data_IF_057785081545
#
_entry.id   IF_057785081545
#
_cell.length_a   1.000
_cell.length_b   1.000
_cell.length_c   1.000
_cell.angle_alpha   90.00
_cell.angle_beta   90.00
_cell.angle_gamma   90.00
#
_symmetry.space_group_name_H-M   'P 1'
#
loop_
_entity.id
_entity.type
_entity.pdbx_description
1 polymer ?
#
# COMPACT_ATOMS: atom_id res chain seq x y z
N UNK A 1 8.70 19.39 17.17
CA UNK A 1 7.57 19.08 16.21
C UNK A 1 6.63 18.24 16.68
N UNK A 2 5.12 18.95 16.40
CA UNK A 2 4.22 18.53 16.82
C UNK A 2 3.83 17.28 16.23
N UNK A 3 3.50 16.37 17.05
CA UNK A 3 3.37 14.82 16.35
C UNK A 3 1.35 14.58 16.61
N UNK A 4 1.43 15.05 14.97
CA UNK A 4 -0.41 14.37 14.56
C UNK A 4 -0.47 13.21 15.37
N UNK A 5 -0.88 13.07 16.52
CA UNK A 5 -1.78 11.87 16.80
C UNK A 5 -3.00 11.16 16.41
N UNK A 6 -2.93 10.40 15.10
CA UNK A 6 -3.84 9.93 14.32
C UNK A 6 -4.84 9.17 15.41
N UNK A 7 -5.68 9.29 16.02
CA UNK A 7 -6.67 9.03 16.64
C UNK A 7 -8.06 7.93 16.18
N UNK A 8 -7.06 6.55 16.22
CA UNK A 8 -8.16 5.90 15.29
C UNK A 8 -9.79 6.09 16.50
N UNK A 9 -10.93 6.36 15.72
CA UNK A 9 -12.10 5.91 15.99
C UNK A 9 -12.12 4.84 17.20
N UNK A 10 -12.86 4.67 18.56
CA UNK A 10 -13.00 3.92 19.64
C UNK A 10 -13.97 2.46 19.19
N UNK A 11 -14.28 2.79 17.97
CA UNK A 11 -15.53 1.85 17.34
C UNK A 11 -14.35 1.04 16.23
N UNK A 12 -13.50 0.98 15.65
CA UNK A 12 -12.77 0.19 14.97
C UNK A 12 -11.80 -0.30 16.19
N UNK A 13 -12.09 -1.37 16.69
CA UNK A 13 -11.29 -2.27 17.18
C UNK A 13 -9.87 -2.58 16.64
N UNK A 14 -8.60 -2.18 17.44
CA UNK A 14 -7.33 -2.61 16.71
C UNK A 14 -7.03 -3.82 16.06
N UNK A 15 -7.01 -4.20 14.88
CA UNK A 15 -6.11 -5.03 14.50
C UNK A 15 -5.33 -6.02 15.32
N UNK A 16 -4.13 -4.97 15.90
CA UNK A 16 -2.89 -5.59 16.35
C UNK A 16 -2.05 -4.21 17.21
N UNK A 17 -1.42 -4.67 18.15
CA UNK A 17 -0.46 -3.16 18.65
C UNK A 17 0.71 -3.95 18.34
N UNK A 18 1.87 -3.21 17.83
CA UNK A 18 3.56 -3.23 18.12
C UNK A 18 3.96 -3.05 19.43
N UNK A 19 4.25 -4.46 19.90
CA UNK A 19 4.95 -4.87 20.90
C UNK A 19 6.22 -4.21 21.29
N UNK A 20 6.74 -3.07 20.62
CA UNK A 20 8.05 -1.99 20.86
C UNK A 20 7.55 -1.14 21.34
N UNK A 21 6.63 -0.50 20.94
CA UNK A 21 6.13 0.54 21.07
C UNK A 21 4.85 1.08 21.17
N UNK A 22 3.85 0.00 22.19
CA UNK A 22 2.94 -0.05 22.24
C UNK A 22 1.58 0.60 21.19
N UNK A 23 2.25 0.99 19.87
CA UNK A 23 1.36 1.88 19.09
C UNK A 23 -0.12 1.13 18.55
N UNK A 24 -0.83 1.47 18.85
CA UNK A 24 -2.17 0.47 18.24
C UNK A 24 -2.12 0.80 16.35
N UNK A 25 -2.31 -0.41 16.06
CA UNK A 25 -2.65 -0.18 14.60
C UNK A 25 -3.89 -0.76 13.98
N UNK A 26 -4.87 0.05 13.10
CA UNK A 26 -6.11 -0.51 11.97
C UNK A 26 -6.09 -1.86 11.65
N UNK A 27 -4.90 -2.21 11.30
CA UNK A 27 -4.42 -3.24 10.11
C UNK A 27 -3.21 -3.65 10.54
N UNK A 28 -3.31 -5.74 10.27
CA UNK A 28 -1.94 -5.81 10.78
C UNK A 28 -0.80 -6.03 9.68
N UNK A 29 -1.34 -5.47 8.65
CA UNK A 29 -0.21 -5.46 7.40
C UNK A 29 0.14 -4.04 7.93
N UNK A 30 -0.48 -2.76 8.23
CA UNK A 30 -0.14 -1.64 8.94
C UNK A 30 1.07 -2.29 9.66
N UNK A 31 0.98 -2.67 10.87
CA UNK A 31 1.47 -2.99 12.04
C UNK A 31 2.92 -3.67 10.95
N UNK A 32 3.11 -4.83 10.44
CA UNK A 32 4.28 -5.88 10.19
C UNK A 32 4.72 -4.15 9.42
N UNK A 33 4.01 -3.33 8.46
CA UNK A 33 5.05 -2.45 7.76
C UNK A 33 6.02 -1.78 8.32
N UNK A 34 5.06 -1.06 9.60
CA UNK A 34 5.73 -0.02 10.79
C UNK A 34 7.16 -0.98 11.31
N UNK A 35 6.91 -2.02 11.78
CA UNK A 35 8.09 -2.91 12.20
C UNK A 35 9.13 -3.07 11.74
N UNK A 36 8.82 -3.01 10.59
CA UNK A 36 10.41 -2.55 8.86
C UNK A 36 10.43 -1.71 9.40
N UNK A 37 9.80 -0.53 9.29
CA UNK A 37 10.70 1.13 8.87
C UNK A 37 10.88 1.38 10.27
N UNK A 38 10.29 1.01 11.62
CA UNK A 38 11.20 1.93 12.75
C UNK A 38 11.45 1.18 13.80
N UNK A 39 11.30 -0.22 13.69
CA UNK A 39 12.41 -1.43 14.13
C UNK A 39 12.97 -2.10 13.30
N UNK A 40 13.81 -2.37 12.28
CA UNK A 40 14.85 -2.78 11.96
C UNK A 40 15.85 -3.87 12.13
N UNK A 41 16.60 -3.50 13.24
CA UNK A 41 17.18 -3.96 14.00
C UNK A 41 16.50 -4.99 15.50
N UNK A 42 15.68 -5.13 15.54
CA UNK A 42 14.70 -6.00 16.40
C UNK A 42 14.16 -7.20 15.35
N UNK A 43 13.78 -6.91 14.33
CA UNK A 43 13.12 -7.98 13.70
C UNK A 43 14.17 -9.20 13.46
N UNK A 44 13.22 -10.34 13.76
CA UNK A 44 13.38 -11.89 13.44
C UNK A 44 13.22 -11.96 11.93
N UNK A 45 14.22 -12.96 11.57
CA UNK A 45 14.12 -13.79 10.04
C UNK A 45 12.99 -13.20 9.57
N UNK A 46 12.12 -14.71 10.20
CA UNK A 46 11.04 -14.37 10.35
C UNK A 46 9.70 -13.25 9.79
N UNK A 47 10.25 -12.16 10.31
CA UNK A 47 8.93 -10.55 10.19
C UNK A 47 9.82 -10.21 9.44
N UNK A 48 11.45 -10.39 9.50
CA UNK A 48 11.96 -10.02 8.18
C UNK A 48 10.91 -10.42 6.53
N UNK A 49 10.81 -11.44 6.65
CA UNK A 49 10.43 -12.23 5.50
C UNK A 49 8.97 -11.77 4.73
N UNK A 50 8.22 -11.72 6.23
CA UNK A 50 6.88 -11.38 6.22
C UNK A 50 6.76 -9.67 5.49
N UNK A 51 7.49 -8.49 6.50
CA UNK A 51 7.01 -7.50 6.03
C UNK A 51 7.81 -7.78 4.37
N UNK A 52 8.85 -8.39 3.73
CA UNK A 52 8.68 -8.30 2.17
C UNK A 52 7.82 -8.89 1.73
N UNK A 53 6.84 -9.72 1.98
CA UNK A 53 5.59 -10.39 1.19
C UNK A 53 4.42 -8.79 1.51
N UNK A 54 4.24 -8.45 2.90
CA UNK A 54 3.07 -7.54 2.64
C UNK A 54 3.45 -6.16 1.91
N UNK A 55 4.83 -5.86 1.80
CA UNK A 55 5.53 -4.44 0.45
C UNK A 55 4.76 -5.38 -0.98
N UNK A 56 5.51 -6.58 -1.09
CA UNK A 56 5.16 -7.13 -2.21
C UNK A 56 4.08 -7.22 -3.14
N UNK A 57 2.98 -7.55 -2.04
CA UNK A 57 1.79 -7.52 -2.50
C UNK A 57 1.20 -5.62 -2.78
N UNK A 58 1.42 -5.03 -1.65
CA UNK A 58 1.18 -3.74 -1.83
C UNK A 58 1.70 -2.83 -3.13
N UNK A 59 2.66 -3.42 -3.62
CA UNK A 59 3.67 -3.06 -4.84
C UNK A 59 2.94 -3.21 -6.12
N UNK A 60 2.16 -4.73 -5.99
CA UNK A 60 1.69 -5.63 -7.13
C UNK A 60 -0.11 -4.73 -7.22
N UNK A 61 -0.75 -4.18 -6.02
CA UNK A 61 -1.88 -3.45 -6.59
C UNK A 61 -1.60 -2.23 -7.14
N UNK A 62 -0.30 -1.48 -7.07
CA UNK A 62 -0.01 -0.54 -7.56
C UNK A 62 0.30 -0.55 -8.82
N UNK A 63 0.91 -1.79 -9.19
CA UNK A 63 1.29 -1.95 -10.60
C UNK A 63 0.33 -2.45 -11.49
N UNK A 64 -0.49 -3.08 -11.05
CA UNK A 64 -2.36 -3.15 -11.74
C UNK A 64 -2.83 -1.83 -11.81
N UNK A 65 -2.95 -0.89 -10.81
CA UNK A 65 -3.92 0.43 -11.30
C UNK A 65 -2.82 1.18 -12.65
N UNK A 66 -1.25 1.20 -12.56
CA UNK A 66 -0.26 1.61 -13.46
C UNK A 66 -1.00 1.07 -14.49
N UNK A 67 -1.00 -0.60 -15.20
CA UNK A 67 -1.05 -1.03 -15.70
C UNK A 67 -2.50 -0.73 -16.45
N UNK A 68 -3.56 -0.96 -15.59
CA UNK A 68 -4.45 -0.42 -15.98
C UNK A 68 -5.41 1.02 -16.81
N UNK A 69 -4.70 1.99 -16.07
CA UNK A 69 -4.07 3.34 -16.50
C UNK A 69 -3.62 3.46 -17.82
N UNK A 70 -2.39 2.74 -17.97
CA UNK A 70 -1.56 2.60 -19.17
C UNK A 70 -3.08 1.99 -20.26
N UNK A 71 -2.98 0.95 -19.91
CA UNK A 71 -4.39 0.45 -20.74
C UNK A 71 -5.17 0.95 -21.28
N UNK A 72 -5.88 1.83 -20.29
CA UNK A 72 -7.14 2.78 -21.01
C UNK A 72 -6.66 4.08 -21.89
N UNK A 73 -5.42 4.73 -21.51
CA UNK A 73 -5.10 5.63 -22.29
C UNK A 73 -4.52 5.54 -23.59
N UNK A 74 -3.63 4.43 -24.01
CA UNK A 74 -3.66 3.33 -24.95
C UNK A 74 -5.16 3.50 -26.02
N UNK A 75 -5.98 2.42 -25.26
CA UNK A 75 -7.30 2.29 -25.71
C UNK A 75 -7.87 3.38 -26.64
N UNK A 76 -8.12 4.73 -25.48
CA UNK A 76 -8.18 6.09 -25.84
C UNK A 76 -7.71 6.32 -26.70
N UNK A 77 -6.28 6.63 -26.91
CA UNK A 77 -5.67 6.94 -28.05
C UNK A 77 -5.82 6.24 -29.25
N UNK A 78 -5.55 5.31 -29.57
CA UNK A 78 -5.97 4.32 -30.34
C UNK A 78 -7.54 4.61 -31.30
N UNK A 79 -8.25 4.82 -30.49
CA UNK A 79 -9.89 4.98 -30.50
C UNK A 79 -9.91 6.18 -31.12
N UNK A 80 -9.50 7.22 -30.87
CA UNK A 80 -9.32 8.53 -31.49
C UNK A 80 -8.53 8.70 -32.68
N UNK A 81 -7.40 7.71 -32.84
CA UNK A 81 -6.95 7.61 -34.23
C UNK A 81 -7.83 7.12 -35.10
N UNK A 82 -8.40 6.05 -35.06
CA UNK A 82 -9.09 5.30 -35.55
C UNK A 82 -10.38 6.21 -36.54
N UNK A 83 -11.40 6.99 -34.86
CA UNK A 83 -12.10 7.88 -35.44
C UNK A 83 -11.73 9.08 -36.78
N UNK A 84 -10.33 9.64 -36.14
CA UNK A 84 -9.81 10.35 -37.22
C UNK A 84 -9.43 9.23 -38.86
N UNK A 85 -8.90 8.87 -38.35
CA UNK A 85 -8.85 8.16 -39.95
C UNK A 85 -10.05 7.37 -40.76
N UNK A 86 -11.23 7.12 -40.12
CA UNK A 86 -12.17 7.21 -40.29
C UNK A 86 -12.67 8.63 -41.30
N UNK A 87 -12.97 9.93 -39.97
CA UNK A 87 -13.83 10.70 -40.39
C UNK A 87 -12.99 11.70 -41.04
N UNK A 88 -11.98 11.26 -40.89
CA UNK A 88 -11.06 12.72 -42.10
C UNK A 88 -10.44 11.60 -43.50
#
# INVERSE_FOLDING_TARGET
>A
MSHTATTIPRNDSPAGKCDYCDHPFPTTDRLVLHKGLEHPQQLDDSEVEAFHEARSNETDELRTLRLKALGALVLLYFGLLFMYAIFA
#
